data_IF_263176794613
#
_entry.id   IF_263176794613
#
_cell.length_a   1.000
_cell.length_b   1.000
_cell.length_c   1.000
_cell.angle_alpha   90.00
_cell.angle_beta   90.00
_cell.angle_gamma   90.00
#
_symmetry.space_group_name_H-M   'P 1'
#
loop_
_entity.id
_entity.type
_entity.pdbx_description
1 polymer ?
#
# COMPACT_ATOMS: atom_id res chain seq x y z
N UNK A 1 -21.60 -57.61 -10.70
CA UNK A 1 -20.72 -56.52 -11.62
C UNK A 1 -21.01 -54.81 -11.41
N UNK A 2 -22.71 -54.87 -11.19
CA UNK A 2 -22.93 -53.31 -10.60
C UNK A 2 -22.07 -52.84 -9.43
N UNK A 3 -21.90 -53.21 -8.53
CA UNK A 3 -21.14 -52.70 -7.03
C UNK A 3 -19.79 -52.38 -7.54
N UNK A 4 -19.11 -52.73 -8.45
CA UNK A 4 -17.22 -52.47 -8.20
C UNK A 4 -17.62 -51.18 -9.36
N UNK A 5 -18.39 -51.20 -10.27
CA UNK A 5 -18.87 -49.68 -11.35
C UNK A 5 -18.93 -48.55 -9.87
N UNK A 6 -19.63 -48.96 -8.99
CA UNK A 6 -20.74 -47.77 -8.22
C UNK A 6 -19.19 -47.22 -7.35
N UNK A 7 -18.30 -48.39 -6.68
CA UNK A 7 -17.58 -48.03 -5.86
C UNK A 7 -16.14 -47.34 -6.77
N UNK A 8 -15.84 -47.63 -7.81
CA UNK A 8 -14.75 -47.10 -8.97
C UNK A 8 -15.36 -45.56 -9.04
N UNK A 9 -17.00 -45.36 -9.28
CA UNK A 9 -17.56 -43.92 -9.41
C UNK A 9 -17.09 -43.01 -8.19
N UNK A 10 -17.73 -43.79 -7.12
CA UNK A 10 -17.49 -43.14 -6.21
C UNK A 10 -16.33 -42.60 -5.01
N UNK A 11 -15.24 -42.99 -6.44
CA UNK A 11 -13.89 -42.77 -5.29
C UNK A 11 -13.37 -41.86 -6.10
N UNK A 12 -13.57 -42.09 -7.58
CA UNK A 12 -13.47 -40.95 -8.80
C UNK A 12 -13.78 -39.30 -8.33
N UNK A 13 -15.56 -39.68 -7.79
CA UNK A 13 -16.16 -38.52 -7.23
C UNK A 13 -15.24 -37.81 -6.02
N UNK A 14 -15.46 -38.68 -5.01
CA UNK A 14 -14.22 -38.10 -3.94
C UNK A 14 -12.97 -37.48 -3.92
N UNK A 15 -12.56 -38.15 -5.34
CA UNK A 15 -11.06 -37.28 -5.27
C UNK A 15 -11.53 -35.66 -5.53
N UNK A 16 -12.85 -36.17 -6.87
CA UNK A 16 -12.76 -34.60 -7.35
C UNK A 16 -14.06 -33.46 -6.33
N UNK A 17 -14.42 -34.20 -5.57
CA UNK A 17 -14.58 -33.38 -5.13
C UNK A 17 -13.64 -32.56 -3.83
N UNK A 18 -12.59 -33.36 -3.60
CA UNK A 18 -11.72 -33.26 -2.49
C UNK A 18 -10.74 -32.17 -3.29
N UNK A 19 -10.59 -32.30 -4.36
CA UNK A 19 -9.60 -31.03 -4.79
C UNK A 19 -10.56 -29.72 -5.84
N UNK A 20 -11.35 -29.73 -6.03
CA UNK A 20 -12.59 -28.85 -6.02
C UNK A 20 -12.80 -28.17 -4.57
N UNK A 21 -13.08 -29.13 -3.29
CA UNK A 21 -13.16 -28.14 -2.29
C UNK A 21 -11.61 -27.06 -1.98
N UNK A 22 -10.41 -28.00 -1.68
CA UNK A 22 -9.25 -27.51 -1.68
C UNK A 22 -9.68 -25.88 -2.82
N UNK A 23 -9.40 -25.48 -3.95
CA UNK A 23 -9.36 -24.76 -4.47
C UNK A 23 -10.37 -23.59 -3.96
N UNK A 24 -11.68 -24.10 -3.86
CA UNK A 24 -12.60 -23.07 -3.10
C UNK A 24 -11.82 -22.46 -1.82
N UNK A 25 -11.45 -23.19 -1.22
CA UNK A 25 -10.65 -22.61 -0.24
C UNK A 25 -9.52 -22.05 -0.16
N UNK A 26 -8.88 -22.16 -1.46
CA UNK A 26 -7.40 -21.15 -1.21
C UNK A 26 -8.19 -19.91 -1.84
N UNK A 27 -9.11 -19.92 -3.20
CA UNK A 27 -9.96 -18.72 -2.93
C UNK A 27 -10.30 -18.02 -2.19
N UNK A 28 -11.44 -18.62 -1.13
CA UNK A 28 -12.10 -18.09 -0.12
C UNK A 28 -11.02 -17.18 0.94
N UNK A 29 -9.80 -17.87 1.31
CA UNK A 29 -8.82 -17.71 2.03
C UNK A 29 -7.58 -16.16 0.99
N UNK A 30 -8.37 -16.30 -0.10
CA UNK A 30 -7.05 -14.76 -0.92
C UNK A 30 -8.40 -14.00 -0.72
N UNK A 31 -9.50 -14.53 -0.90
CA UNK A 31 -10.74 -13.31 -0.63
C UNK A 31 -10.37 -12.69 0.15
N UNK A 32 -10.59 -13.61 1.60
CA UNK A 32 -10.32 -12.69 3.17
C UNK A 32 -9.58 -12.22 3.40
N UNK A 33 -8.55 -12.33 2.69
CA UNK A 33 -7.27 -11.47 2.62
C UNK A 33 -6.92 -10.86 2.39
N UNK A 34 -8.04 -10.07 1.51
CA UNK A 34 -7.91 -8.74 0.39
C UNK A 34 -9.16 -7.78 1.18
N UNK A 35 -10.02 -8.64 1.95
CA UNK A 35 -11.31 -7.94 2.58
C UNK A 35 -10.45 -7.59 4.05
N UNK A 36 -9.73 -8.50 4.59
CA UNK A 36 -9.04 -8.02 5.81
C UNK A 36 -7.84 -6.92 5.37
N UNK A 37 -7.25 -6.68 4.51
CA UNK A 37 -6.43 -5.55 4.04
C UNK A 37 -7.24 -4.50 4.09
N UNK A 38 -8.32 -4.79 2.96
CA UNK A 38 -9.44 -3.67 3.24
C UNK A 38 -10.09 -3.12 4.31
N UNK A 39 -10.48 -4.44 5.46
CA UNK A 39 -10.98 -3.68 6.89
C UNK A 39 -9.94 -3.54 7.72
N UNK A 40 -8.71 -3.87 7.53
CA UNK A 40 -6.98 -3.13 8.47
C UNK A 40 -7.03 -1.96 7.79
N UNK A 41 -7.51 -1.45 6.36
CA UNK A 41 -7.60 -0.32 6.02
C UNK A 41 -8.84 0.26 6.12
N UNK A 42 -9.75 -0.06 6.62
CA UNK A 42 -11.07 0.81 6.94
C UNK A 42 -11.19 2.15 6.75
N UNK A 43 -10.16 2.47 7.40
CA UNK A 43 -9.64 3.74 6.80
C UNK A 43 -9.11 4.09 5.07
N UNK A 44 -9.86 5.12 4.71
CA UNK A 44 -9.66 6.00 3.76
C UNK A 44 -8.36 6.88 3.33
N UNK A 45 -7.02 5.75 3.33
CA UNK A 45 -6.28 6.85 3.92
C UNK A 45 -4.84 6.97 2.10
N UNK A 46 -5.06 8.39 1.58
CA UNK A 46 -4.48 8.78 0.16
C UNK A 46 -3.87 9.76 0.64
N UNK A 47 -2.25 9.08 0.70
CA UNK A 47 -1.46 10.29 1.21
C UNK A 47 -0.86 10.78 -0.54
N UNK A 48 -1.17 11.71 -0.89
CA UNK A 48 -0.28 12.38 -2.04
C UNK A 48 0.56 13.40 -2.50
N UNK A 49 1.66 13.67 -3.41
CA UNK A 49 2.30 14.41 -3.58
C UNK A 49 1.59 15.37 -4.23
N UNK A 50 1.42 16.67 -3.70
CA UNK A 50 0.91 17.98 -4.65
C UNK A 50 1.96 18.46 -5.50
N UNK A 51 3.02 18.51 -4.80
CA UNK A 51 4.31 19.49 -5.58
C UNK A 51 5.36 18.86 -4.96
N UNK A 52 6.35 18.45 -5.83
CA UNK A 52 7.95 18.29 -5.46
C UNK A 52 8.81 19.29 -6.24
N UNK A 53 9.72 19.98 -5.66
CA UNK A 53 10.76 20.99 -6.05
C UNK A 53 12.01 20.71 -5.23
N UNK A 54 12.79 20.51 -6.75
CA UNK A 54 14.49 20.84 -5.60
C UNK A 54 15.15 21.58 -5.96
N UNK A 55 16.06 22.56 -5.13
CA UNK A 55 16.52 23.94 -5.32
C UNK A 55 17.73 23.82 -4.66
N UNK A 56 18.92 24.14 -4.76
CA UNK A 56 20.13 23.78 -4.46
C UNK A 56 20.80 23.92 -3.67
N UNK A 57 20.51 21.91 -3.53
CA UNK A 57 20.75 20.95 -3.06
C UNK A 57 19.69 20.94 -2.10
N UNK A 58 18.49 21.35 -1.79
CA UNK A 58 17.31 21.25 -1.18
C UNK A 58 16.14 20.61 -2.02
N UNK A 59 15.79 19.14 -1.62
CA UNK A 59 14.60 18.71 -1.99
C UNK A 59 13.80 18.89 -0.95
N UNK A 60 11.99 19.53 -1.32
CA UNK A 60 10.68 20.16 -1.16
C UNK A 60 9.59 19.36 -1.60
N UNK A 61 8.98 19.13 -0.36
CA UNK A 61 7.78 18.08 -0.85
C UNK A 61 6.70 18.41 -0.02
N UNK A 62 5.33 18.62 -1.04
CA UNK A 62 4.25 19.15 -0.50
C UNK A 62 3.73 18.03 -0.56
N UNK A 63 3.05 17.32 0.61
CA UNK A 63 2.05 16.05 0.88
C UNK A 63 0.92 16.59 1.00
N UNK A 64 -0.27 15.57 0.12
CA UNK A 64 -1.86 15.93 1.20
C UNK A 64 -2.17 14.80 1.76
N UNK A 65 -3.30 14.92 2.74
CA UNK A 65 -4.32 13.53 2.83
C UNK A 65 -5.22 13.78 2.07
N UNK A 66 -5.51 12.96 0.97
CA UNK A 66 -7.10 13.46 -0.17
C UNK A 66 -8.11 12.21 0.41
N UNK A 67 -7.63 11.33 1.47
CA UNK A 67 -8.47 10.34 2.03
C UNK A 67 -9.79 11.09 3.02
N UNK A 68 -10.41 10.32 3.56
CA UNK A 68 -11.09 10.71 4.28
C UNK A 68 -10.62 10.52 6.36
N UNK A 69 -9.77 9.73 6.59
CA UNK A 69 -9.74 9.93 7.98
C UNK A 69 -8.25 10.07 7.98
N UNK A 70 -7.61 10.81 9.22
CA UNK A 70 -6.18 11.01 9.40
C UNK A 70 -5.63 9.84 9.59
N UNK A 71 -4.17 10.66 9.54
CA UNK A 71 -3.00 9.15 9.20
C UNK A 71 -1.50 9.47 10.17
N UNK A 72 -0.95 9.17 11.32
CA UNK A 72 0.06 9.36 11.50
C UNK A 72 1.05 9.43 10.88
N UNK A 73 1.65 11.16 11.04
CA UNK A 73 2.78 11.18 10.14
C UNK A 73 4.04 9.94 10.39
N UNK A 74 4.65 9.26 11.25
CA UNK A 74 5.29 8.21 11.50
C UNK A 74 5.19 6.90 10.74
N UNK A 75 3.52 6.95 9.89
CA UNK A 75 3.17 5.70 9.05
C UNK A 75 3.25 6.42 7.77
N UNK A 76 4.02 7.74 7.10
CA UNK A 76 3.99 8.21 5.86
C UNK A 76 5.84 7.85 5.78
N UNK A 77 6.37 7.08 4.61
CA UNK A 77 7.38 6.89 4.52
C UNK A 77 7.68 7.59 2.69
N UNK A 78 8.73 8.54 3.20
CA UNK A 78 9.23 8.76 2.20
C UNK A 78 10.28 8.13 1.20
N UNK A 79 10.35 8.96 -0.75
CA UNK A 79 11.92 8.23 -1.29
C UNK A 79 11.68 9.24 -2.28
N UNK A 80 13.19 9.24 -2.72
CA UNK A 80 13.74 9.90 -3.88
C UNK A 80 14.20 9.01 -4.79
N UNK A 81 14.11 8.97 -6.40
CA UNK A 81 15.73 8.35 -6.89
C UNK A 81 15.42 6.68 -6.74
N UNK A 82 14.43 6.20 -6.16
CA UNK A 82 15.05 4.63 -5.95
C UNK A 82 15.33 4.65 -4.43
N UNK A 83 15.71 5.73 -3.82
CA UNK A 83 16.52 5.14 -2.59
C UNK A 83 15.62 4.48 -1.31
N UNK A 84 16.37 4.51 -0.34
CA UNK A 84 16.06 3.74 0.94
C UNK A 84 14.63 4.47 1.30
N UNK A 85 13.30 4.07 1.38
CA UNK A 85 12.03 5.10 2.10
C UNK A 85 12.51 5.31 3.27
N UNK A 86 12.20 6.55 3.62
CA UNK A 86 12.91 6.93 5.24
C UNK A 86 11.23 7.35 5.67
N UNK A 87 11.16 7.53 6.96
CA UNK A 87 9.70 7.81 7.91
C UNK A 87 9.87 9.67 7.28
N UNK A 88 8.98 10.27 7.05
CA UNK A 88 8.56 11.58 7.22
C UNK A 88 8.74 12.06 8.01
N UNK A 89 8.99 11.71 9.07
CA UNK A 89 9.47 12.74 10.61
C UNK A 89 10.66 12.84 10.25
N UNK A 90 11.34 12.62 9.34
CA UNK A 90 12.70 12.90 8.95
C UNK A 90 13.08 13.84 8.14
N UNK A 91 12.14 14.45 7.74
CA UNK A 91 11.68 15.38 6.18
C UNK A 91 10.59 16.59 7.11
N UNK A 92 9.92 16.21 7.94
CA UNK A 92 8.91 17.45 8.91
C UNK A 92 9.37 17.22 10.28
N UNK A 93 8.65 18.84 10.75
CA UNK A 93 8.63 18.37 12.17
C UNK A 93 7.64 19.38 12.58
N UNK A 94 6.55 18.64 12.92
CA UNK A 94 5.14 19.68 13.20
C UNK A 94 4.36 18.64 13.93
N UNK A 95 3.08 18.50 13.35
CA UNK A 95 2.05 18.03 14.10
C UNK A 95 2.03 16.04 13.38
N UNK A 96 1.49 15.50 14.62
CA UNK A 96 1.72 14.05 14.55
C UNK A 96 0.92 13.51 13.39
N UNK A 97 -0.26 14.25 13.11
CA UNK A 97 -1.18 13.67 11.86
C UNK A 97 -1.27 14.54 11.30
N UNK A 98 -1.35 13.71 9.88
CA UNK A 98 -1.51 14.48 8.72
C UNK A 98 -3.62 14.45 8.62
N UNK A 99 -4.04 15.47 8.63
CA UNK A 99 -5.35 15.43 8.46
C UNK A 99 -5.84 15.79 7.38
N UNK A 100 -7.30 14.83 6.88
CA UNK A 100 -8.19 15.31 5.75
C UNK A 100 -8.21 16.41 5.07
N UNK A 101 -7.65 16.81 3.90
CA UNK A 101 -7.38 18.17 3.07
C UNK A 101 -6.06 18.60 3.36
N UNK A 102 -5.49 18.43 4.42
CA UNK A 102 -4.42 18.71 5.33
C UNK A 102 -3.18 18.79 4.59
N UNK A 103 -2.48 19.59 3.95
CA UNK A 103 -0.96 19.76 2.86
C UNK A 103 0.05 20.18 4.11
N UNK A 104 1.10 19.59 3.85
CA UNK A 104 2.21 19.87 4.57
C UNK A 104 3.49 19.75 3.77
N UNK A 105 4.61 20.50 3.90
CA UNK A 105 5.86 20.10 3.52
C UNK A 105 6.88 19.90 4.05
N UNK A 106 7.39 19.02 3.89
CA UNK A 106 9.16 18.73 3.95
C UNK A 106 9.59 19.06 3.20
N UNK A 107 11.56 18.80 4.09
CA UNK A 107 12.53 18.95 3.34
C UNK A 107 13.83 18.12 3.54
N UNK A 108 14.21 17.57 2.63
CA UNK A 108 15.55 17.03 2.98
C UNK A 108 16.80 17.61 2.05
N UNK A 109 17.62 17.23 2.13
CA UNK A 109 19.22 17.84 2.06
C UNK A 109 19.46 16.47 0.79
N UNK A 110 19.88 16.80 -0.23
CA UNK A 110 20.11 15.41 -1.15
C UNK A 110 21.31 16.23 -1.84
N UNK A 111 22.20 14.42 -2.17
CA UNK A 111 23.46 15.05 -3.67
C UNK A 111 22.52 14.77 -4.87
N UNK A 112 23.10 15.22 -5.55
CA UNK A 112 22.68 14.90 -6.88
C UNK A 112 21.58 15.73 -7.45
N UNK A 113 21.06 15.05 -8.52
CA UNK A 113 19.80 16.26 -8.55
C UNK A 113 18.35 14.79 -9.39
N UNK A 114 17.54 14.85 -7.92
CA UNK A 114 17.02 14.17 -8.10
C UNK A 114 15.39 14.26 -9.08
N UNK A 115 15.22 13.32 -9.74
CA UNK A 115 13.78 13.87 -10.90
C UNK A 115 12.91 12.84 -10.38
N UNK A 116 12.51 11.94 -9.26
CA UNK A 116 11.22 11.30 -8.63
C UNK A 116 11.74 11.37 -7.11
N UNK A 117 10.01 11.41 -6.72
CA UNK A 117 9.77 11.23 -5.64
C UNK A 117 8.66 10.12 -5.45
N UNK A 118 8.70 9.81 -4.08
CA UNK A 118 7.52 8.42 -4.12
C UNK A 118 7.13 8.87 -2.47
N UNK A 119 5.99 9.09 -1.92
CA UNK A 119 5.08 8.62 -0.48
C UNK A 119 4.25 7.47 -0.57
N UNK A 120 4.32 6.97 0.45
CA UNK A 120 3.98 5.50 0.46
C UNK A 120 3.05 5.69 2.38
N UNK A 121 1.81 5.00 2.79
CA UNK A 121 1.22 5.38 3.49
C UNK A 121 -0.08 3.90 3.65
N UNK A 122 0.22 3.27 4.59
CA UNK A 122 -0.50 2.00 4.74
C UNK A 122 -0.58 0.89 3.14
N UNK A 123 -0.04 0.63 3.00
CA UNK A 123 0.36 0.03 1.69
C UNK A 123 -0.28 0.38 0.49
N UNK A 124 -0.30 1.87 0.31
CA UNK A 124 -0.92 2.91 -0.77
C UNK A 124 0.19 3.99 -1.07
N UNK A 125 0.50 4.10 -1.97
CA UNK A 125 2.28 4.69 -2.80
C UNK A 125 1.42 5.71 -4.18
N UNK A 126 2.45 6.65 -4.03
CA UNK A 126 1.98 7.59 -5.01
C UNK A 126 3.56 8.12 -5.71
N UNK A 127 3.72 8.82 -6.36
CA UNK A 127 4.76 8.86 -7.46
C UNK A 127 5.10 9.94 -7.80
N UNK A 128 5.49 11.06 -8.09
CA UNK A 128 5.54 12.07 -8.92
C UNK A 128 6.96 12.94 -9.25
N UNK A 129 6.93 13.20 -10.64
CA UNK A 129 8.11 13.96 -11.01
C UNK A 129 8.23 15.15 -10.20
N UNK A 130 10.08 15.30 -9.74
CA UNK A 130 10.23 16.51 -9.45
C UNK A 130 10.89 17.49 -9.98
N UNK A 131 10.40 18.73 -9.94
CA UNK A 131 10.33 19.76 -10.88
C UNK A 131 11.67 20.81 -10.52
#
# INVERSE_FOLDING_TARGET
MGGSSSVGALIVGTVFLSIFAHAMVMAIGNMERMTDIENQEGLDIKVQIVNATFNSGTLYVNITNAGSDSVPMDEIFFSHEGGTPRNFTHFYSGSEYLFPGETVMGSALVSGTPTRAYVASHGVGFGAVIQ
#
